data_IF_498406116239
#
_entry.id   IF_498406116239
#
_cell.length_a   1.000
_cell.length_b   1.000
_cell.length_c   1.000
_cell.angle_alpha   90.00
_cell.angle_beta   90.00
_cell.angle_gamma   90.00
#
_symmetry.space_group_name_H-M   'P 1'
#
loop_
_entity.id
_entity.type
_entity.pdbx_description
1 polymer ?
#
# COMPACT_ATOMS: atom_id res chain seq x y z
N UNK A 1 11.31 -10.28 -6.88
CA UNK A 1 10.98 -9.95 -8.12
C UNK A 1 10.64 -8.52 -8.71
N UNK A 2 11.38 -8.34 -9.78
CA UNK A 2 11.36 -7.01 -10.52
C UNK A 2 9.94 -6.55 -10.97
N UNK A 3 9.20 -6.14 -10.74
CA UNK A 3 7.78 -6.19 -11.47
C UNK A 3 7.38 -5.46 -12.65
N UNK A 4 7.14 -5.64 -13.58
CA UNK A 4 6.87 -4.78 -14.77
C UNK A 4 6.17 -3.39 -14.69
N UNK A 5 6.65 -2.34 -15.37
CA UNK A 5 5.81 -0.99 -15.36
C UNK A 5 4.68 -1.28 -15.23
N UNK A 6 3.56 -0.85 -14.87
CA UNK A 6 2.43 -1.00 -14.89
C UNK A 6 1.65 -2.15 -14.45
N UNK A 7 2.61 -3.05 -13.36
CA UNK A 7 1.92 -4.46 -12.70
C UNK A 7 1.08 -3.49 -11.49
N UNK A 8 -0.11 -4.41 -11.74
CA UNK A 8 -0.76 -3.97 -10.22
C UNK A 8 -0.75 -4.77 -9.09
N UNK A 9 -1.05 -4.47 -7.64
CA UNK A 9 -1.02 -5.34 -6.95
C UNK A 9 -2.08 -4.48 -6.00
N UNK A 10 -2.47 -6.24 -5.31
CA UNK A 10 -3.50 -5.20 -3.98
C UNK A 10 -3.02 -5.91 -2.82
N UNK A 11 -3.15 -4.85 -1.77
CA UNK A 11 -3.07 -4.91 -0.14
C UNK A 11 -3.94 -5.05 0.75
N UNK A 12 -3.78 -6.16 1.42
CA UNK A 12 -5.25 -6.21 2.18
C UNK A 12 -4.11 -5.72 3.90
N UNK A 13 -5.40 -6.15 4.86
CA UNK A 13 -4.19 -6.82 6.25
C UNK A 13 -3.51 -7.18 6.40
N UNK A 14 -3.43 -8.01 5.07
CA UNK A 14 -2.25 -9.66 6.05
C UNK A 14 -1.22 -8.89 4.66
N UNK A 15 -0.06 -9.39 4.82
CA UNK A 15 1.16 -9.65 4.62
C UNK A 15 0.97 -9.68 2.84
N UNK A 16 1.84 -9.33 2.27
CA UNK A 16 1.89 -9.20 0.63
C UNK A 16 3.35 -9.08 -0.01
N UNK A 17 4.04 -10.54 0.14
CA UNK A 17 5.25 -10.60 -0.06
C UNK A 17 5.73 -10.15 -2.04
N UNK A 18 5.33 -9.79 -2.61
CA UNK A 18 5.23 -9.95 -4.05
C UNK A 18 6.10 -8.40 -4.21
N UNK A 19 6.27 -7.38 -2.97
CA UNK A 19 6.80 -6.64 -3.44
C UNK A 19 8.21 -6.52 -3.24
N UNK A 20 9.03 -6.42 -4.43
CA UNK A 20 10.49 -5.76 -4.30
C UNK A 20 10.95 -5.13 -3.36
N UNK A 21 11.99 -5.85 -2.32
CA UNK A 21 12.60 -5.38 -1.22
C UNK A 21 11.47 -5.86 0.09
N UNK A 22 11.03 -6.62 0.13
CA UNK A 22 10.31 -7.07 0.85
C UNK A 22 8.84 -6.88 0.90
N UNK A 23 7.82 -7.53 2.53
CA UNK A 23 6.42 -7.60 2.11
C UNK A 23 6.06 -5.96 2.46
N UNK A 24 4.55 -6.06 1.40
CA UNK A 24 3.95 -4.48 1.65
C UNK A 24 2.70 -5.06 3.10
N UNK A 25 1.89 -4.58 4.01
CA UNK A 25 0.95 -4.73 3.95
C UNK A 25 0.04 -3.91 4.85
N UNK A 26 -1.51 -3.82 4.82
CA UNK A 26 -2.11 -2.65 5.35
C UNK A 26 -1.79 -3.16 6.91
N UNK A 27 -1.59 -2.12 7.50
CA UNK A 27 -1.65 -1.63 9.02
C UNK A 27 -2.93 -1.54 9.48
N UNK A 28 -3.74 -0.74 8.63
CA UNK A 28 -5.40 -0.26 9.31
C UNK A 28 -5.70 0.12 7.80
N UNK A 29 -6.98 0.26 7.73
CA UNK A 29 -8.11 1.05 6.85
C UNK A 29 -9.05 2.14 7.67
N UNK A 30 -9.39 2.83 6.93
CA UNK A 30 -10.40 3.86 7.79
C UNK A 30 -10.98 4.54 6.57
N UNK A 31 -12.27 5.41 7.14
CA UNK A 31 -13.03 6.64 6.23
C UNK A 31 -12.64 7.90 7.54
N UNK A 32 -12.00 8.94 6.80
CA UNK A 32 -11.17 9.89 7.65
C UNK A 32 -13.03 10.85 7.93
N UNK A 33 -12.81 12.14 8.84
CA UNK A 33 -13.96 12.66 8.62
C UNK A 33 -14.89 12.69 7.84
N UNK A 34 -14.57 13.44 6.33
CA UNK A 34 -14.83 13.99 5.51
C UNK A 34 -15.11 12.52 4.26
N UNK A 35 -15.27 11.38 4.78
CA UNK A 35 -15.75 9.75 4.35
C UNK A 35 -14.75 9.91 3.07
N UNK A 36 -13.18 10.39 3.33
CA UNK A 36 -12.20 9.65 2.22
C UNK A 36 -11.60 8.56 2.96
N UNK A 37 -11.50 7.36 1.99
CA UNK A 37 -10.66 6.40 2.41
C UNK A 37 -9.22 6.63 2.44
N UNK A 38 -8.28 6.14 3.79
CA UNK A 38 -7.49 6.14 3.90
C UNK A 38 -6.43 4.57 4.23
N UNK A 39 -5.42 4.33 4.08
CA UNK A 39 -4.51 2.89 4.89
C UNK A 39 -3.38 3.57 6.03
N UNK A 40 -3.05 2.44 6.56
CA UNK A 40 -1.61 2.91 7.25
C UNK A 40 -0.82 1.64 6.77
N UNK A 41 -0.08 1.71 5.69
CA UNK A 41 0.87 0.31 5.43
C UNK A 41 1.80 -0.16 6.12
N UNK A 42 2.19 -1.01 6.73
CA UNK A 42 3.50 -1.47 7.02
C UNK A 42 4.50 -2.33 5.72
N UNK A 43 5.89 -2.16 6.18
CA UNK A 43 6.37 -2.70 5.00
C UNK A 43 7.72 -2.97 4.98
N UNK A 44 9.02 -3.13 4.40
CA UNK A 44 10.77 -3.95 4.80
C UNK A 44 11.31 -2.98 5.98
N UNK A 45 12.43 -3.61 5.91
CA UNK A 45 13.38 -3.01 7.00
C UNK A 45 13.80 -1.22 6.23
N UNK A 46 13.70 -0.72 4.83
CA UNK A 46 13.87 0.30 5.06
C UNK A 46 12.61 1.42 4.99
N UNK A 47 11.56 0.70 5.71
CA UNK A 47 10.66 1.77 6.26
C UNK A 47 10.88 1.81 7.85
N UNK A 48 11.89 0.94 8.45
CA UNK A 48 11.62 1.24 9.94
C UNK A 48 12.17 2.58 10.37
N UNK A 49 12.52 3.57 10.25
CA UNK A 49 12.76 4.97 10.32
C UNK A 49 11.02 5.77 10.23
N UNK A 50 9.74 4.94 9.05
CA UNK A 50 9.42 5.33 9.63
C UNK A 50 7.81 4.93 10.06
N UNK A 51 8.43 3.64 10.45
CA UNK A 51 7.50 2.75 10.85
C UNK A 51 6.76 2.07 9.67
N UNK A 52 5.31 2.51 10.04
CA UNK A 52 4.07 2.58 9.27
C UNK A 52 3.68 3.44 8.56
N UNK A 53 3.58 4.09 7.33
CA UNK A 53 3.06 4.97 6.42
C UNK A 53 1.74 4.90 6.30
N UNK A 54 1.27 6.44 6.48
CA UNK A 54 -0.16 6.93 6.02
C UNK A 54 -0.59 6.89 4.66
N UNK A 55 -1.31 7.16 3.90
CA UNK A 55 -1.05 6.23 2.50
C UNK A 55 -2.78 6.81 1.72
N UNK A 56 -3.19 7.73 1.00
CA UNK A 56 -4.31 8.01 0.24
C UNK A 56 -4.10 7.74 -1.28
N UNK A 57 -5.35 7.44 -1.98
CA UNK A 57 -5.26 7.21 -3.40
C UNK A 57 -4.65 8.46 -3.70
N UNK A 58 -4.15 8.15 -4.74
CA UNK A 58 -3.02 9.00 -5.68
C UNK A 58 -1.97 9.24 -4.69
N UNK A 59 -1.57 8.65 -4.00
CA UNK A 59 0.26 8.56 -3.09
C UNK A 59 0.54 7.51 -4.01
N UNK A 60 1.84 7.92 -3.70
CA UNK A 60 3.15 6.76 -4.03
C UNK A 60 3.82 6.26 -2.71
N UNK A 61 3.95 5.10 -2.72
CA UNK A 61 5.26 4.44 -2.11
C UNK A 61 6.40 3.71 -2.59
N UNK A 62 7.51 3.70 -2.52
CA UNK A 62 8.38 3.02 -2.62
C UNK A 62 9.13 1.90 -1.86
N UNK A 63 9.15 0.88 -2.35
CA UNK A 63 9.94 -0.65 -1.99
C UNK A 63 10.92 -1.39 -2.82
N UNK A 64 11.79 -1.40 -2.68
CA UNK A 64 12.68 -1.99 -2.85
C UNK A 64 13.86 -0.86 -4.24
N UNK A 65 13.81 -0.12 -4.12
CA UNK A 65 14.04 0.64 -5.45
C UNK A 65 12.40 0.44 -6.40
N UNK A 66 11.54 0.38 -6.01
CA UNK A 66 10.13 0.54 -7.57
C UNK A 66 9.20 1.23 -6.65
N UNK A 67 8.89 2.25 -7.37
CA UNK A 67 7.61 3.28 -7.19
C UNK A 67 6.30 2.61 -7.29
N UNK A 68 5.50 3.07 -6.51
CA UNK A 68 4.53 2.52 -6.51
C UNK A 68 3.26 3.19 -6.61
N UNK A 69 2.06 3.42 -7.36
CA UNK A 69 0.62 4.51 -7.46
C UNK A 69 -0.31 3.83 -6.57
N UNK A 70 -0.80 3.88 -5.34
CA UNK A 70 -2.17 4.08 -5.16
C UNK A 70 -3.44 4.28 -5.87
N UNK A 71 -3.94 3.55 -6.40
CA UNK A 71 -5.20 3.56 -7.24
C UNK A 71 -6.47 3.59 -6.58
N UNK A 72 -6.74 3.11 -6.04
CA UNK A 72 -7.91 2.64 -5.19
C UNK A 72 -7.68 2.27 -3.49
N UNK A 73 -8.79 3.24 -2.70
CA UNK A 73 -8.68 2.12 -1.67
C UNK A 73 -10.48 1.88 -1.37
N UNK A 74 -10.26 0.16 -0.98
CA UNK A 74 -11.77 0.21 -1.06
C UNK A 74 -12.11 -0.53 0.33
N UNK A 75 -13.83 -0.39 0.60
CA UNK A 75 -14.36 -0.96 1.81
C UNK A 75 -13.33 -0.60 3.04
N UNK A 76 -12.73 0.60 3.26
CA UNK A 76 -11.80 0.73 4.10
C UNK A 76 -12.43 0.70 5.25
N UNK A 77 -14.01 0.97 5.87
CA UNK A 77 -14.49 0.53 7.27
C UNK A 77 -15.07 -1.21 7.38
N UNK A 78 -14.49 -1.85 6.34
CA UNK A 78 -14.83 -3.02 6.72
C UNK A 78 -13.54 -3.88 6.64
N UNK A 79 -13.78 -5.63 7.18
CA UNK A 79 -12.51 -6.75 7.13
C UNK A 79 -12.65 -6.54 5.94
N UNK A 80 -12.78 -6.38 4.87
CA UNK A 80 -12.53 -6.89 3.69
C UNK A 80 -11.75 -5.61 3.15
N UNK A 81 -11.40 -4.79 3.79
CA UNK A 81 -10.86 -3.69 2.58
C UNK A 81 -9.58 -3.76 2.59
N UNK A 82 -9.22 -3.51 1.18
CA UNK A 82 -8.15 -3.52 0.30
C UNK A 82 -7.47 -2.28 -0.49
N UNK A 83 -6.33 -1.81 -0.68
CA UNK A 83 -5.95 -0.65 -1.52
C UNK A 83 -5.22 -1.54 -2.85
N UNK A 84 -5.41 -0.99 -3.92
CA UNK A 84 -4.68 -1.16 -5.28
C UNK A 84 -3.75 -0.26 -5.84
N UNK A 85 -2.08 -0.73 -5.76
CA UNK A 85 -1.39 0.06 -6.42
C UNK A 85 -0.56 -0.40 -7.84
N UNK A 86 -0.29 0.17 -8.38
CA UNK A 86 0.17 0.31 -9.83
C UNK A 86 1.69 0.36 -9.95
N UNK A 87 2.39 -0.14 -10.34
CA UNK A 87 4.09 -0.05 -10.53
C UNK A 87 4.38 1.24 -11.77
N UNK A 88 4.92 2.37 -10.84
CA UNK A 88 4.93 3.54 -11.91
C UNK A 88 6.14 3.58 -12.23
N UNK A 89 7.53 3.53 -11.53
CA UNK A 89 8.93 3.43 -12.31
C UNK A 89 9.89 1.94 -11.06
#
# INVERSE_FOLDING_TARGET
MVHEIGAEETITYGRNDRFYGGPVGGGRFWLEDDGRPAAKLGGPEEWRSHGMIDVHTGDTFTVGGQTWKITEIVDADSEDAYLTAVRVS
#
